data_IF_140478153785
#
_entry.id   IF_140478153785
#
_cell.length_a   1.000
_cell.length_b   1.000
_cell.length_c   1.000
_cell.angle_alpha   90.00
_cell.angle_beta   90.00
_cell.angle_gamma   90.00
#
_symmetry.space_group_name_H-M   'P 1'
#
loop_
_entity.id
_entity.type
_entity.pdbx_description
1 polymer ?
#
# COMPACT_ATOMS: atom_id res chain seq x y z
N UNK A 1 9.60 24.60 46.92
CA UNK A 1 9.22 25.86 47.88
C UNK A 1 9.34 26.68 47.27
N UNK A 2 8.37 27.71 47.45
CA UNK A 2 7.83 28.78 46.58
C UNK A 2 6.80 28.05 45.88
N UNK A 3 5.29 28.25 46.05
CA UNK A 3 4.24 29.06 46.35
C UNK A 3 4.56 30.69 45.46
N UNK A 4 3.18 31.10 45.19
CA UNK A 4 1.92 30.94 44.86
C UNK A 4 0.63 31.80 44.15
N UNK A 5 -0.38 31.39 43.61
CA UNK A 5 -1.41 31.54 43.50
C UNK A 5 -2.17 32.32 42.52
N UNK A 6 -2.99 32.64 41.89
CA UNK A 6 -4.19 33.28 41.74
C UNK A 6 -4.23 33.35 40.17
N UNK A 7 -5.67 33.36 39.22
CA UNK A 7 -6.58 33.33 39.58
C UNK A 7 -7.70 33.37 38.29
N UNK A 8 -8.76 32.75 38.46
CA UNK A 8 -9.30 32.54 36.50
C UNK A 8 -10.08 33.65 36.23
N UNK A 9 -10.78 33.38 35.17
CA UNK A 9 -11.58 34.39 34.39
C UNK A 9 -11.82 33.59 33.58
N UNK A 10 -13.62 33.36 33.79
CA UNK A 10 -14.22 32.22 33.00
C UNK A 10 -14.90 33.38 32.18
N UNK A 11 -15.01 33.71 30.56
CA UNK A 11 -16.12 34.42 29.59
C UNK A 11 -15.37 33.77 28.04
N UNK A 12 -17.16 33.52 27.16
CA UNK A 12 -17.60 33.25 27.06
C UNK A 12 -17.96 32.58 26.29
N UNK A 13 -19.36 32.08 25.48
CA UNK A 13 -19.64 31.40 24.11
C UNK A 13 -19.68 32.73 23.25
N UNK A 14 -18.97 32.55 22.29
CA UNK A 14 -19.93 33.09 21.03
C UNK A 14 -19.74 32.50 19.99
N UNK A 15 -21.21 31.43 19.75
CA UNK A 15 -21.39 31.28 18.53
C UNK A 15 -20.97 32.38 17.31
N UNK A 16 -20.50 31.85 15.86
CA UNK A 16 -20.62 32.75 14.89
C UNK A 16 -20.88 31.48 14.02
N UNK A 17 -21.79 31.19 13.87
CA UNK A 17 -22.29 30.48 11.74
C UNK A 17 -23.10 31.75 11.50
N UNK A 18 -22.73 32.40 9.71
CA UNK A 18 -23.07 33.08 9.34
C UNK A 18 -22.20 33.09 7.81
N UNK A 19 -22.54 32.45 6.99
CA UNK A 19 -22.96 32.15 5.94
C UNK A 19 -22.75 33.04 4.50
N UNK A 20 -22.75 32.05 3.75
CA UNK A 20 -22.36 32.99 2.36
C UNK A 20 -22.22 34.01 2.03
N UNK A 21 -21.99 35.17 1.27
CA UNK A 21 -21.88 35.80 0.39
C UNK A 21 -21.19 36.57 -0.67
N UNK A 22 -20.91 36.75 -1.77
CA UNK A 22 -19.99 36.75 -2.56
C UNK A 22 -20.57 39.16 -3.06
N UNK A 23 -19.52 39.32 -2.83
CA UNK A 23 -19.25 41.15 -3.79
C UNK A 23 -17.41 41.40 -3.70
N UNK A 24 -17.20 41.25 -5.13
CA UNK A 24 -16.03 42.15 -5.63
C UNK A 24 -15.72 43.64 -4.85
N UNK A 25 -14.38 43.41 -4.06
CA UNK A 25 -13.46 44.34 -4.40
C UNK A 25 -11.82 44.07 -4.90
N UNK A 26 -11.77 44.05 -5.68
CA UNK A 26 -9.96 43.98 -6.21
C UNK A 26 -9.25 45.28 -5.55
N UNK A 27 -8.05 44.86 -4.57
CA UNK A 27 -7.22 45.92 -4.04
C UNK A 27 -6.17 44.97 -4.13
N UNK A 28 -5.23 44.68 -5.07
CA UNK A 28 -3.74 43.84 -4.74
C UNK A 28 -2.85 44.69 -4.74
N UNK A 29 -1.40 44.49 -4.86
CA UNK A 29 -0.99 44.10 -4.18
C UNK A 29 0.22 44.35 -3.24
N UNK A 30 0.61 44.14 -1.63
CA UNK A 30 1.46 44.13 -1.25
C UNK A 30 1.59 42.82 -0.72
N UNK A 31 2.85 42.59 -1.33
CA UNK A 31 3.30 41.07 -0.74
C UNK A 31 4.27 41.15 0.94
N UNK A 32 3.33 40.32 1.63
CA UNK A 32 3.93 39.96 3.15
C UNK A 32 3.66 37.96 2.38
N UNK A 33 5.26 38.04 2.36
CA UNK A 33 5.41 36.56 2.18
C UNK A 33 4.47 35.55 2.95
N UNK A 34 3.71 34.93 3.23
CA UNK A 34 3.12 33.89 4.04
C UNK A 34 4.18 32.71 3.15
N UNK A 35 5.16 32.46 3.51
CA UNK A 35 5.92 31.37 3.33
C UNK A 35 4.58 30.08 4.11
N UNK A 36 4.34 29.81 2.94
CA UNK A 36 3.13 28.15 2.77
C UNK A 36 4.31 27.29 3.13
N UNK A 37 4.12 26.70 4.83
CA UNK A 37 4.46 25.71 5.40
C UNK A 37 4.24 24.40 4.24
N UNK A 38 4.63 23.92 3.84
CA UNK A 38 4.15 22.60 2.75
C UNK A 38 4.09 21.99 3.84
N UNK A 39 3.24 21.38 4.61
CA UNK A 39 3.54 19.95 5.64
C UNK A 39 3.38 19.16 4.71
N UNK A 40 4.90 18.74 4.07
CA UNK A 40 4.90 17.24 3.33
C UNK A 40 4.17 17.03 4.53
N UNK A 41 2.79 16.08 3.44
CA UNK A 41 2.56 15.09 4.14
C UNK A 41 3.49 14.18 4.18
N UNK A 42 3.74 13.28 5.95
CA UNK A 42 4.47 12.45 6.17
C UNK A 42 3.84 10.96 5.74
N UNK A 43 4.88 10.09 5.23
CA UNK A 43 4.50 9.58 4.26
C UNK A 43 3.37 8.29 4.77
N UNK A 44 2.15 8.34 4.49
CA UNK A 44 0.95 7.49 5.41
C UNK A 44 2.11 6.02 5.46
N UNK A 45 1.66 5.82 6.85
CA UNK A 45 2.68 4.79 7.51
C UNK A 45 1.82 3.24 6.48
N UNK A 46 2.16 2.82 5.47
CA UNK A 46 1.55 1.54 4.82
C UNK A 46 1.77 0.48 5.94
N UNK A 47 0.48 -0.29 6.04
CA UNK A 47 0.12 -1.38 7.03
C UNK A 47 0.76 -2.27 6.16
N UNK A 48 1.88 -3.01 6.87
CA UNK A 48 2.89 -4.06 6.46
C UNK A 48 2.79 -5.24 7.49
N UNK A 49 3.79 -6.20 6.94
CA UNK A 49 3.81 -7.13 8.01
C UNK A 49 4.77 -7.29 8.89
N UNK A 50 4.78 -7.45 10.40
CA UNK A 50 5.56 -7.68 11.62
C UNK A 50 7.03 -8.17 11.48
N UNK A 51 8.04 -7.83 11.34
CA UNK A 51 9.33 -8.15 10.96
C UNK A 51 9.13 -9.79 12.12
N UNK A 52 9.64 -10.55 11.33
CA UNK A 52 9.59 -12.17 12.38
C UNK A 52 10.08 -12.98 10.77
N UNK A 53 9.01 -14.53 11.38
CA UNK A 53 9.59 -15.45 10.40
C UNK A 53 7.99 -15.64 10.24
N UNK A 54 7.54 -16.02 8.72
CA UNK A 54 6.23 -16.33 8.06
C UNK A 54 6.60 -17.29 7.20
N UNK A 55 5.39 -18.46 7.42
CA UNK A 55 4.77 -19.31 6.45
C UNK A 55 3.87 -18.97 5.23
N UNK A 56 4.74 -19.09 4.19
CA UNK A 56 4.03 -18.38 3.04
C UNK A 56 3.49 -19.83 2.09
N UNK A 57 2.18 -20.01 2.20
CA UNK A 57 1.81 -20.95 1.49
C UNK A 57 0.97 -20.52 0.40
N UNK A 58 1.73 -21.14 -1.35
CA UNK A 58 1.09 -20.28 -2.34
C UNK A 58 0.21 -21.21 -3.33
N UNK A 59 -0.81 -20.11 -3.78
CA UNK A 59 -1.72 -21.69 -4.60
C UNK A 59 -2.23 -20.60 -6.31
N UNK A 60 -1.58 -21.06 -7.34
CA UNK A 60 -1.76 -21.01 -8.32
C UNK A 60 -3.54 -21.29 -9.45
N UNK A 61 -3.93 -20.24 -9.90
CA UNK A 61 -4.66 -20.42 -10.80
C UNK A 61 -4.85 -20.28 -12.04
N UNK A 62 -5.14 -20.99 -13.45
CA UNK A 62 -4.63 -20.40 -14.43
C UNK A 62 -3.80 -21.39 -15.40
N UNK A 63 -2.78 -22.31 -14.68
CA UNK A 63 -1.79 -23.01 -15.07
C UNK A 63 -2.97 -24.33 -15.08
N UNK A 64 -2.72 -25.18 -15.98
CA UNK A 64 -3.25 -26.92 -15.61
C UNK A 64 -2.76 -27.54 -14.90
N UNK A 65 -4.12 -27.83 -14.48
CA UNK A 65 -3.81 -28.82 -13.11
C UNK A 65 -3.52 -27.94 -11.66
N UNK A 66 -3.56 -26.90 -11.38
CA UNK A 66 -3.68 -25.69 -10.36
C UNK A 66 -2.74 -26.26 -9.35
N UNK A 67 -1.41 -25.92 -9.69
CA UNK A 67 -0.29 -25.95 -8.55
C UNK A 67 -0.17 -25.52 -7.47
N UNK A 68 -0.29 -26.06 -6.56
CA UNK A 68 0.07 -25.92 -4.95
C UNK A 68 1.18 -26.01 -4.93
N UNK A 69 2.19 -24.50 -4.06
CA UNK A 69 3.53 -24.91 -3.88
C UNK A 69 3.92 -25.29 -2.52
N UNK A 70 5.24 -25.97 -2.20
CA UNK A 70 5.05 -26.69 -0.70
C UNK A 70 5.10 -25.43 0.00
N UNK A 71 4.91 -25.50 1.72
CA UNK A 71 4.84 -23.97 2.15
C UNK A 71 6.16 -23.66 2.22
N UNK A 72 6.95 -22.23 2.44
CA UNK A 72 8.28 -22.01 2.61
C UNK A 72 8.56 -20.76 3.89
N UNK A 73 9.59 -20.79 4.50
CA UNK A 73 9.40 -20.21 5.41
C UNK A 73 10.54 -19.12 5.43
N UNK A 74 10.09 -17.48 5.11
CA UNK A 74 10.59 -16.32 4.96
C UNK A 74 10.66 -15.55 6.40
N UNK A 75 12.13 -15.09 6.33
CA UNK A 75 11.91 -13.86 7.10
C UNK A 75 12.13 -12.82 6.60
N UNK A 76 11.31 -11.92 7.30
CA UNK A 76 10.93 -10.66 7.31
C UNK A 76 11.67 -9.73 8.46
N UNK A 77 12.52 -8.79 8.01
CA UNK A 77 13.18 -7.84 8.83
C UNK A 77 12.84 -6.40 9.00
N UNK A 78 11.86 -6.38 7.80
CA UNK A 78 11.54 -4.48 7.85
C UNK A 78 10.34 -5.11 7.29
N UNK A 79 9.37 -3.49 8.31
CA UNK A 79 8.21 -3.65 7.92
C UNK A 79 8.18 -2.86 6.52
N UNK A 80 7.86 -3.53 5.87
CA UNK A 80 7.54 -3.11 4.12
C UNK A 80 6.80 -4.38 3.15
N UNK A 81 5.74 -3.71 2.31
CA UNK A 81 4.81 -4.17 1.33
C UNK A 81 6.16 -4.16 -0.07
N UNK A 82 6.33 -5.23 -0.07
CA UNK A 82 7.37 -5.75 -1.37
C UNK A 82 6.21 -6.84 -2.84
N UNK A 83 6.23 -6.25 -3.77
CA UNK A 83 5.60 -6.68 -4.76
C UNK A 83 6.30 -8.21 -4.77
N UNK A 84 5.54 -9.67 -4.58
CA UNK A 84 6.06 -10.91 -4.53
C UNK A 84 6.66 -11.13 -6.45
N UNK A 85 8.08 -12.21 -6.49
CA UNK A 85 8.38 -12.61 -7.17
C UNK A 85 7.45 -12.91 -8.28
N UNK A 86 6.51 -13.52 -8.25
CA UNK A 86 5.34 -13.92 -9.13
C UNK A 86 4.65 -12.94 -9.86
N UNK A 87 4.70 -11.61 -9.41
CA UNK A 87 4.24 -10.21 -9.86
C UNK A 87 5.35 -9.61 -10.71
N UNK A 88 6.35 -9.88 -10.65
CA UNK A 88 8.09 -9.68 -11.68
C UNK A 88 7.46 -10.17 -13.19
N UNK A 89 7.95 -9.28 -14.16
CA UNK A 89 8.22 -9.99 -15.08
C UNK A 89 9.69 -10.05 -15.59
N UNK A 90 10.59 -11.20 -15.61
CA UNK A 90 12.02 -10.91 -16.03
C UNK A 90 12.22 -10.53 -17.41
N UNK A 91 12.54 -9.00 -17.89
CA UNK A 91 13.21 -8.98 -18.92
C UNK A 91 11.73 -7.78 -19.64
N UNK A 92 10.74 -7.52 -18.94
CA UNK A 92 9.92 -6.70 -19.27
C UNK A 92 10.22 -5.00 -19.20
N UNK A 93 9.48 -4.27 -19.55
CA UNK A 93 9.78 -2.89 -19.18
C UNK A 93 8.37 -2.60 -18.49
N UNK A 94 8.18 -2.47 -17.40
CA UNK A 94 7.34 -2.08 -16.32
C UNK A 94 6.91 -0.76 -15.89
N UNK A 95 6.30 -0.21 -15.85
CA UNK A 95 5.25 0.96 -14.77
C UNK A 95 4.89 -0.02 -13.75
N UNK A 96 5.34 0.83 -12.57
CA UNK A 96 4.71 0.21 -11.38
C UNK A 96 3.96 1.34 -11.14
N UNK A 97 2.40 1.40 -9.90
CA UNK A 97 2.01 1.88 -9.06
C UNK A 97 2.41 1.01 -7.25
N UNK A 98 2.67 2.35 -6.57
CA UNK A 98 3.09 1.47 -5.43
C UNK A 98 2.37 0.99 -4.44
N UNK A 99 2.15 0.82 -3.11
CA UNK A 99 1.18 0.57 -2.43
C UNK A 99 -0.05 1.25 -1.87
N UNK A 100 -0.72 1.17 -2.35
CA UNK A 100 -1.64 2.27 -1.43
C UNK A 100 -2.79 1.32 -0.64
N UNK A 101 -3.43 2.31 0.37
CA UNK A 101 -4.73 1.48 0.98
C UNK A 101 -5.91 2.00 0.35
N UNK A 102 -7.01 1.04 0.04
CA UNK A 102 -7.89 0.89 -0.78
C UNK A 102 -8.77 0.23 -0.30
N UNK A 103 -9.47 1.04 0.74
CA UNK A 103 -10.64 -0.03 1.72
C UNK A 103 -9.72 -0.76 2.86
N UNK A 104 -10.36 -1.90 2.44
CA UNK A 104 -9.63 -3.10 3.94
C UNK A 104 -8.09 -3.62 3.08
N UNK A 105 -7.66 -3.23 2.08
CA UNK A 105 -6.59 -3.97 1.30
C UNK A 105 -5.63 -3.12 1.34
N UNK A 106 -4.53 -3.08 1.08
CA UNK A 106 -3.02 -2.83 0.36
C UNK A 106 -3.15 -3.16 -0.99
N UNK A 107 -2.94 -2.14 -2.34
CA UNK A 107 -3.08 -2.63 -3.75
C UNK A 107 -2.01 -1.73 -4.08
N UNK A 108 -1.29 -2.79 -4.94
CA UNK A 108 -0.08 -2.31 -6.35
C UNK A 108 -0.96 -2.70 -7.30
N UNK A 109 -0.33 -1.70 -8.59
CA UNK A 109 -0.43 -2.92 -9.62
C UNK A 109 0.86 -2.43 -10.56
N UNK A 110 0.92 -3.34 -11.31
CA UNK A 110 1.57 -2.92 -12.83
C UNK A 110 1.69 -3.04 -13.77
N UNK A 111 2.13 -2.38 -15.36
CA UNK A 111 1.80 -2.70 -16.33
C UNK A 111 3.52 -2.92 -16.80
N UNK A 112 3.13 -4.20 -17.70
CA UNK A 112 4.91 -4.56 -18.04
C UNK A 112 4.50 -4.44 -19.88
N UNK A 113 5.43 -3.93 -20.54
CA UNK A 113 5.59 -4.94 -21.93
C UNK A 113 6.48 -5.54 -22.18
N UNK A 114 6.24 -6.70 -22.59
CA UNK A 114 7.18 -7.96 -22.37
C UNK A 114 8.08 -8.39 -24.00
N UNK A 115 8.82 -8.59 -24.36
CA UNK A 115 9.10 -9.07 -25.85
C UNK A 115 7.66 -9.79 -26.77
N UNK A 116 8.15 -9.36 -28.08
CA UNK A 116 6.92 -9.69 -28.78
C UNK A 116 5.61 -8.58 -28.67
N UNK A 117 5.76 -7.67 -28.28
CA UNK A 117 4.43 -6.48 -27.69
C UNK A 117 3.49 -7.22 -27.15
N UNK A 118 3.40 -7.89 -26.30
CA UNK A 118 2.78 -8.15 -25.38
C UNK A 118 2.83 -7.81 -24.37
N UNK A 119 1.58 -7.76 -23.22
CA UNK A 119 1.33 -6.61 -22.36
C UNK A 119 0.82 -7.67 -21.14
N UNK A 120 1.55 -7.26 -20.35
CA UNK A 120 0.77 -7.89 -18.54
C UNK A 120 0.42 -7.13 -17.86
N UNK A 121 -0.48 -6.84 -17.60
CA UNK A 121 -1.15 -6.11 -16.67
C UNK A 121 -1.52 -6.74 -15.26
N UNK A 122 -0.70 -6.77 -14.26
CA UNK A 122 -0.81 -6.93 -12.62
C UNK A 122 -1.48 -6.28 -11.46
N UNK A 123 -2.60 -6.80 -11.08
CA UNK A 123 -2.85 -5.83 -9.62
C UNK A 123 -2.41 -6.85 -8.57
N UNK A 124 -1.98 -6.50 -7.49
CA UNK A 124 -1.69 -6.80 -6.46
C UNK A 124 -2.56 -6.71 -4.65
N UNK A 125 -3.19 -6.90 -4.53
CA UNK A 125 -4.49 -6.78 -3.46
C UNK A 125 -3.51 -7.90 -2.03
N UNK A 126 -3.44 -6.93 -0.80
CA UNK A 126 -3.01 -7.43 0.48
C UNK A 126 -4.06 -7.45 1.11
N UNK A 127 -4.77 -7.80 1.87
CA UNK A 127 -5.54 -8.67 3.00
C UNK A 127 -5.28 -8.91 4.47
N UNK A 128 -6.25 -8.63 5.33
CA UNK A 128 -5.90 -9.83 6.60
C UNK A 128 -5.18 -8.65 7.67
N UNK A 129 -4.44 -9.34 8.52
CA UNK A 129 -3.95 -9.29 10.01
C UNK A 129 -2.08 -9.54 9.92
N UNK A 130 -1.73 -7.97 9.47
CA UNK A 130 -0.10 -7.92 9.15
C UNK A 130 0.43 -8.49 10.37
N UNK A 131 -0.03 -8.83 11.92
CA UNK A 131 0.58 -9.58 13.08
C UNK A 131 0.66 -10.97 12.97
N UNK A 132 -0.10 -11.55 12.29
CA UNK A 132 -0.56 -12.77 12.48
C UNK A 132 -0.71 -13.33 10.99
N UNK A 133 -1.55 -12.81 10.58
CA UNK A 133 -1.74 -13.64 9.06
C UNK A 133 -2.59 -12.85 8.00
N UNK A 134 -2.16 -13.16 6.99
CA UNK A 134 -2.27 -12.43 5.74
C UNK A 134 -2.54 -12.76 4.39
N UNK A 135 -3.17 -12.53 3.23
CA UNK A 135 -3.34 -13.01 2.12
C UNK A 135 -3.00 -11.60 1.32
N UNK A 136 -1.82 -12.65 -0.03
CA UNK A 136 -1.82 -11.59 -0.91
C UNK A 136 -1.91 -12.05 -2.11
N UNK A 137 -3.28 -11.82 -3.15
CA UNK A 137 -3.79 -11.98 -4.18
C UNK A 137 -2.95 -11.53 -5.70
N UNK A 138 -2.28 -11.91 -6.35
CA UNK A 138 -2.02 -11.02 -7.39
C UNK A 138 -2.58 -11.64 -8.56
N UNK A 139 -3.42 -10.86 -9.17
CA UNK A 139 -4.02 -11.18 -10.45
C UNK A 139 -2.69 -10.46 -11.71
N UNK A 140 -2.48 -11.36 -13.17
CA UNK A 140 -1.97 -11.17 -13.93
C UNK A 140 -2.78 -11.21 -15.22
N UNK A 141 -3.22 -10.12 -15.73
CA UNK A 141 -3.84 -10.48 -17.49
C UNK A 141 -2.45 -9.93 -18.05
N UNK A 142 -2.59 -11.01 -19.92
CA UNK A 142 -1.92 -10.82 -20.53
C UNK A 142 -2.54 -10.38 -22.23
N UNK A 143 -1.77 -10.05 -22.64
CA UNK A 143 -2.65 -9.13 -24.24
C UNK A 143 -1.49 -9.05 -25.37
N UNK A 144 -1.65 -10.01 -26.39
CA UNK A 144 -1.85 -10.95 -26.38
C UNK A 144 -1.35 -12.26 -25.70
N UNK A 145 -3.05 -13.08 -25.48
CA UNK A 145 -2.15 -13.76 -24.48
C UNK A 145 -1.39 -14.85 -25.57
N UNK A 146 -0.64 -15.94 -24.91
CA UNK A 146 -0.08 -16.50 -25.82
C UNK A 146 -0.82 -18.07 -26.19
N UNK A 147 -1.71 -18.41 -25.10
CA UNK A 147 -2.67 -18.92 -24.92
C UNK A 147 -3.99 -19.00 -24.00
N UNK A 148 -5.50 -19.44 -24.73
CA UNK A 148 -6.47 -18.67 -23.74
C UNK A 148 -6.49 -19.00 -22.17
N UNK A 149 -5.97 -19.64 -22.16
CA UNK A 149 -5.48 -20.33 -20.27
C UNK A 149 -4.72 -19.32 -19.88
N UNK A 150 -3.95 -18.66 -20.42
CA UNK A 150 -2.97 -17.79 -19.73
C UNK A 150 -3.43 -15.83 -19.89
N UNK A 151 -4.46 -15.71 -20.48
CA UNK A 151 -5.12 -15.01 -20.82
C UNK A 151 -4.97 -14.07 -19.23
N UNK A 152 -5.49 -15.01 -18.34
CA UNK A 152 -5.38 -14.51 -17.05
C UNK A 152 -4.82 -15.70 -15.81
N UNK A 153 -3.87 -14.84 -14.83
CA UNK A 153 -3.90 -15.74 -13.97
C UNK A 153 -3.96 -15.05 -12.78
N UNK A 154 -4.11 -16.21 -11.71
CA UNK A 154 -4.09 -15.43 -9.99
C UNK A 154 -3.18 -16.06 -9.78
N UNK A 155 -2.44 -15.78 -8.50
CA UNK A 155 -1.71 -16.16 -7.73
C UNK A 155 -2.43 -15.71 -6.15
N UNK A 156 -2.33 -17.03 -5.62
CA UNK A 156 -2.92 -16.50 -4.06
C UNK A 156 -1.92 -17.13 -2.46
N UNK A 157 -1.35 -15.95 -2.52
CA UNK A 157 0.00 -16.64 -0.88
C UNK A 157 -0.82 -16.10 0.28
N UNK A 158 -0.73 -16.94 1.32
CA UNK A 158 -1.34 -16.98 2.34
C UNK A 158 0.10 -17.21 3.26
N UNK A 159 0.48 -15.81 4.00
CA UNK A 159 1.46 -15.68 4.86
C UNK A 159 1.10 -15.79 6.17
N UNK A 160 1.38 -16.90 7.43
CA UNK A 160 1.49 -17.13 9.06
C UNK A 160 2.50 -16.91 9.52
N UNK A 161 2.50 -15.79 10.56
CA UNK A 161 3.68 -15.47 11.37
C UNK A 161 3.93 -16.92 11.92
N UNK A 162 5.10 -17.39 12.07
CA UNK A 162 5.37 -18.62 13.13
C UNK A 162 6.70 -18.16 14.24
N UNK A 163 6.95 -16.92 14.05
CA UNK A 163 7.64 -16.84 15.44
C UNK A 163 8.67 -15.20 14.76
N UNK A 164 9.76 -15.57 15.50
CA UNK A 164 11.16 -14.29 15.58
C UNK A 164 12.07 -14.66 14.19
N UNK A 165 12.47 -13.93 13.12
CA UNK A 165 13.67 -14.61 12.21
C UNK A 165 14.43 -15.28 13.36
N UNK A 166 15.37 -16.68 12.92
CA UNK A 166 16.80 -17.72 13.15
C UNK A 166 17.71 -16.29 13.26
N UNK A 167 18.59 -15.91 14.65
CA UNK A 167 19.96 -15.44 14.32
C UNK A 167 20.70 -16.18 13.19
N UNK A 168 21.36 -15.03 13.04
CA UNK A 168 22.33 -15.01 11.51
C UNK A 168 21.51 -15.65 10.50
N UNK A 169 20.66 -15.53 10.08
CA UNK A 169 20.06 -14.92 8.57
C UNK A 169 19.63 -13.75 8.19
#
# INVERSE_FOLDING_TARGET
MRSAIIGGVAVACLLGLSACGNSNKAETPAADGAETASTAAAPATLDAPKPGLWRVSTTMEGMSGGAAVPPQEICIKEAKLEAPASAQQPGADCTTQPFARQGDAMVAASSCTLPGNMKADSTIRVTGDFNSRYVTEVTTKMDPAPTPQMAQTKVTMTAERIGDCPAGQ
#
